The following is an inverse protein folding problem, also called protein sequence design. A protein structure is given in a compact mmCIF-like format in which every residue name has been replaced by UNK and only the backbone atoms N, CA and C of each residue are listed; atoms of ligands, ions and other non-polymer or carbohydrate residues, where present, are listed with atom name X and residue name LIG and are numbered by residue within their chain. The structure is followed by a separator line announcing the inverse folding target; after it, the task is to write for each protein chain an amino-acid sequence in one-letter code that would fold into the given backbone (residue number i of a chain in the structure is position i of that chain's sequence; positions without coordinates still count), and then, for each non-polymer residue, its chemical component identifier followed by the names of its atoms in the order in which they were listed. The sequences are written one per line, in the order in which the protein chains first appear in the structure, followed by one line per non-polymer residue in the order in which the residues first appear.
data_IF_335876222483
#
_entry.id   IF_335876222483
#
_cell.length_a   1.000
_cell.length_b   1.000
_cell.length_c   1.000
_cell.angle_alpha   90.00
_cell.angle_beta   90.00
_cell.angle_gamma   90.00
#
_symmetry.space_group_name_H-M   'P 1'
#
loop_
_entity.id
_entity.type
_entity.pdbx_description
1 polymer ?
#
# COMPACT_ATOMS: atom_id res chain seq x y z
N UNK A 1 4.64 6.20 6.92
CA UNK A 1 5.54 6.95 7.29
C UNK A 1 5.65 7.63 5.83
N UNK A 2 6.78 8.67 6.32
CA UNK A 2 7.69 9.15 4.37
C UNK A 2 9.19 9.43 5.33
N UNK A 3 9.78 8.68 4.27
CA UNK A 3 11.39 9.01 4.08
C UNK A 3 11.68 9.75 2.88
N UNK A 4 12.14 11.06 3.01
CA UNK A 4 12.60 11.91 1.94
C UNK A 4 11.24 12.29 1.59
N UNK A 5 10.79 11.67 0.41
CA UNK A 5 9.57 11.76 -0.56
C UNK A 5 8.56 10.55 -0.73
N UNK A 6 9.23 9.48 -0.30
CA UNK A 6 8.74 8.40 -0.53
C UNK A 6 8.13 7.83 1.09
N UNK A 7 6.45 7.45 0.59
CA UNK A 7 5.79 7.18 1.39
C UNK A 7 6.07 5.32 2.23
N UNK A 8 5.87 5.11 3.19
CA UNK A 8 6.36 3.99 3.50
C UNK A 8 5.04 2.96 4.32
N UNK A 9 4.43 1.96 4.28
CA UNK A 9 3.69 1.26 5.17
C UNK A 9 4.14 -0.41 5.54
N UNK A 10 4.24 -0.85 6.64
CA UNK A 10 3.76 -0.37 7.86
C UNK A 10 4.98 0.93 8.61
N UNK A 11 4.43 1.64 9.28
CA UNK A 11 5.49 2.45 10.56
C UNK A 11 5.90 1.59 11.50
N UNK A 12 4.95 0.32 12.14
CA UNK A 12 5.16 -0.75 13.30
C UNK A 12 4.61 -1.73 12.53
N UNK A 13 5.23 -2.93 12.90
CA UNK A 13 4.74 -4.38 12.71
C UNK A 13 3.36 -4.89 12.68
N UNK A 14 2.98 -5.58 11.44
CA UNK A 14 1.36 -5.62 11.24
C UNK A 14 0.73 -6.85 10.71
N UNK A 15 0.28 -7.68 12.21
CA UNK A 15 -0.24 -8.88 11.51
C UNK A 15 -0.86 -8.93 10.95
N UNK A 16 -1.95 -8.03 11.62
CA UNK A 16 -3.68 -7.67 10.89
C UNK A 16 -2.86 -7.31 9.44
N UNK A 17 -2.46 -6.71 8.72
CA UNK A 17 -2.33 -6.37 7.70
C UNK A 17 -2.18 -7.49 6.99
N UNK A 18 -0.78 -8.27 7.34
CA UNK A 18 -0.60 -9.37 6.60
C UNK A 18 -1.83 -10.23 6.31
N UNK A 19 -2.09 -10.82 7.66
CA UNK A 19 -3.69 -11.41 7.07
C UNK A 19 -4.90 -10.87 6.05
N UNK A 20 -5.36 -9.43 5.94
CA UNK A 20 -5.88 -8.97 5.15
C UNK A 20 -5.30 -9.05 4.11
N UNK A 21 -3.86 -9.02 3.55
CA UNK A 21 -2.87 -9.43 2.11
C UNK A 21 -3.10 -10.52 2.05
N UNK A 22 -3.22 -11.88 2.74
CA UNK A 22 -3.83 -13.42 2.37
C UNK A 22 -4.99 -13.55 2.47
N UNK A 23 -5.77 -12.95 2.80
CA UNK A 23 -7.84 -12.73 2.28
C UNK A 23 -7.84 -12.16 1.10
N UNK A 24 -6.87 -11.11 0.51
CA UNK A 24 -7.30 -10.63 -0.80
C UNK A 24 -6.47 -12.00 -1.94
N UNK A 25 -5.49 -12.47 -1.65
CA UNK A 25 -4.77 -12.97 -2.13
C UNK A 25 -5.86 -14.74 -2.00
N UNK A 26 -6.85 -14.96 -1.48
CA UNK A 26 -7.55 -15.93 -1.25
C UNK A 26 -8.68 -15.45 -2.40
N UNK A 27 -9.38 -14.33 -2.11
CA UNK A 27 -9.90 -14.04 -3.27
C UNK A 27 -9.63 -14.08 -4.62
N UNK A 28 -8.65 -13.21 -5.03
CA UNK A 28 -8.14 -13.68 -6.22
C UNK A 28 -8.25 -14.89 -6.92
N UNK A 29 -8.01 -16.46 -6.36
CA UNK A 29 -7.56 -17.48 -6.39
C UNK A 29 -9.46 -17.93 -6.58
N UNK A 30 -10.36 -17.49 -5.70
CA UNK A 30 -11.84 -18.02 -5.63
C UNK A 30 -12.18 -17.17 -7.41
N UNK A 31 -11.45 -16.43 -7.75
CA UNK A 31 -12.17 -15.48 -9.02
C UNK A 31 -12.46 -14.15 -8.68
N UNK A 32 -12.24 -13.74 -7.72
CA UNK A 32 -13.15 -12.55 -7.50
C UNK A 32 -11.28 -11.18 -7.80
N UNK A 33 -12.17 -9.92 -8.47
CA UNK A 33 -11.09 -8.69 -8.42
C UNK A 33 -11.10 -8.35 -6.83
N UNK A 34 -9.78 -8.27 -6.80
CA UNK A 34 -8.88 -8.17 -5.30
C UNK A 34 -7.69 -6.99 -5.34
N UNK A 35 -8.39 -6.05 -4.76
CA UNK A 35 -7.85 -4.35 -4.52
C UNK A 35 -6.72 -4.38 -3.22
N UNK A 36 -5.67 -4.29 -2.81
CA UNK A 36 -5.39 -3.32 -1.74
C UNK A 36 -4.99 -1.94 -2.41
N UNK A 37 -5.33 -0.35 -1.37
CA UNK A 37 -5.61 0.44 -1.75
C UNK A 37 -4.66 1.27 -0.39
N UNK A 38 -3.71 1.80 -1.37
CA UNK A 38 -3.29 2.60 -0.07
C UNK A 38 -3.29 3.72 -0.45
N UNK A 39 -3.44 5.24 0.74
CA UNK A 39 -3.98 6.30 0.56
C UNK A 39 -2.99 7.05 1.78
N UNK A 40 -1.75 8.09 0.42
CA UNK A 40 -1.11 8.98 1.04
C UNK A 40 -1.32 9.67 1.55
N UNK A 41 -1.71 9.83 2.88
CA UNK A 41 -2.06 11.40 3.33
C UNK A 41 -1.19 12.23 3.68
N UNK A 42 0.03 12.04 4.17
CA UNK A 42 1.17 12.96 4.43
C UNK A 42 1.73 13.67 2.74
N UNK A 43 1.88 14.95 2.95
CA UNK A 43 1.77 16.04 1.90
C UNK A 43 2.76 15.55 1.15
N UNK A 44 4.41 15.96 1.55
CA UNK A 44 5.43 15.07 0.78
C UNK A 44 5.59 13.64 0.46
N UNK A 45 4.50 12.72 0.46
CA UNK A 45 4.66 11.35 0.17
C UNK A 45 4.30 11.99 -1.40
N UNK A 46 5.47 11.28 -2.59
CA UNK A 46 5.20 11.31 -4.17
C UNK A 46 5.30 9.80 -4.70
N UNK A 47 6.08 8.92 -3.91
CA UNK A 47 6.24 7.50 -3.88
C UNK A 47 5.75 6.33 -3.11
N UNK A 48 5.49 5.50 -3.40
CA UNK A 48 5.27 4.20 -2.52
C UNK A 48 6.31 3.03 -2.60
N UNK A 49 6.59 2.74 -1.63
CA UNK A 49 7.18 1.28 -1.05
C UNK A 49 6.66 0.83 0.41
N UNK A 50 7.09 -0.82 0.40
CA UNK A 50 6.56 -1.68 1.61
C UNK A 50 7.75 -0.72 2.40
N UNK A 51 7.86 -0.90 4.29
CA UNK A 51 8.87 -0.81 4.32
C UNK A 51 9.61 -2.12 4.94
N UNK A 52 10.13 -2.67 4.61
CA UNK A 52 10.91 -3.77 4.40
C UNK A 52 11.95 -3.86 5.62
N UNK A 53 12.28 -2.93 6.60
CA UNK A 53 13.02 -3.11 7.76
C UNK A 53 12.32 -2.93 9.28
N UNK A 54 10.70 -2.37 8.68
CA UNK A 54 10.15 -2.21 9.77
C UNK A 54 9.20 -3.47 9.96
N UNK A 55 8.80 -4.20 8.61
CA UNK A 55 7.79 -5.25 8.89
C UNK A 55 8.20 -6.13 7.33
N UNK A 56 9.12 -7.11 7.49
CA UNK A 56 9.62 -7.77 6.63
C UNK A 56 8.22 -8.63 6.06
N UNK A 57 7.87 -9.01 7.16
CA UNK A 57 6.67 -10.25 6.82
C UNK A 57 5.93 -9.68 5.69
N UNK A 58 4.81 -8.56 6.31
CA UNK A 58 4.00 -7.89 5.48
C UNK A 58 4.44 -7.26 3.82
N UNK A 59 5.74 -7.21 4.40
CA UNK A 59 6.20 -6.29 3.03
C UNK A 59 6.56 -7.36 1.84
N UNK A 60 6.84 -8.73 2.62
CA UNK A 60 6.84 -9.83 1.40
C UNK A 60 5.28 -10.58 0.89
N UNK A 61 4.42 -10.46 2.13
CA UNK A 61 3.25 -10.58 1.78
C UNK A 61 2.48 -9.48 0.69
N UNK A 62 2.96 -8.51 0.71
CA UNK A 62 2.21 -8.04 -0.35
C UNK A 62 3.24 -7.95 -1.61
N UNK A 63 4.16 -8.06 -1.76
CA UNK A 63 4.75 -8.62 -3.06
C UNK A 63 4.38 -10.51 -3.55
N UNK A 64 3.54 -11.25 -2.84
CA UNK A 64 2.84 -12.68 -2.57
C UNK A 64 1.54 -12.06 -3.59
N UNK A 65 1.28 -11.15 -2.69
CA UNK A 65 -0.35 -10.62 -3.29
C UNK A 65 -0.20 -10.20 -4.58
N UNK A 66 0.52 -9.35 -4.87
CA UNK A 66 0.41 -8.57 -6.13
C UNK A 66 0.91 -9.71 -7.34
N UNK A 67 2.07 -10.60 -6.93
CA UNK A 67 2.19 -11.87 -7.81
C UNK A 67 1.31 -13.06 -8.06
N UNK A 68 -0.02 -13.07 -6.62
CA UNK A 68 -0.70 -13.41 -7.25
C UNK A 68 -2.06 -12.89 -7.85
N UNK A 69 -1.98 -11.58 -8.42
CA UNK A 69 -2.79 -10.97 -9.44
C UNK A 69 -3.72 -9.98 -8.61
N UNK A 70 -3.19 -9.54 -6.97
CA UNK A 70 -4.30 -8.33 -6.53
C UNK A 70 -3.73 -7.07 -6.97
N UNK A 71 -4.52 -6.44 -7.27
CA UNK A 71 -4.62 -5.41 -7.58
C UNK A 71 -3.51 -4.36 -6.50
N UNK A 72 -2.26 -3.02 -6.76
CA UNK A 72 -1.78 -2.14 -5.73
C UNK A 72 -2.18 -1.31 -6.44
N UNK A 73 -3.13 0.04 -5.31
CA UNK A 73 -3.78 1.14 -5.76
C UNK A 73 -3.19 2.15 -4.59
N UNK A 74 -2.09 3.23 -5.38
CA UNK A 74 -1.42 4.07 -4.21
C UNK A 74 -1.84 5.50 -5.00
N UNK A 75 -2.86 6.27 -4.04
CA UNK A 75 -3.10 7.02 -4.43
C UNK A 75 -2.67 8.48 -3.20
N UNK A 76 -2.50 9.37 -3.31
CA UNK A 76 -2.37 10.51 -2.48
C UNK A 76 -3.36 11.42 -2.47
N UNK A 77 -3.74 12.06 -0.88
CA UNK A 77 -4.89 13.25 -0.76
C UNK A 77 -4.39 14.36 -1.25
N UNK A 78 -5.42 15.53 -1.35
CA UNK A 78 -4.37 17.02 -1.29
C UNK A 78 -5.39 17.22 0.21
N UNK A 79 -4.66 17.30 1.41
CA UNK A 79 -5.07 17.73 2.39
C UNK A 79 -5.63 19.31 2.64
N UNK A 80 -6.37 20.12 2.63
CA UNK A 80 -6.43 21.66 2.79
C UNK A 80 -7.57 21.04 4.83
N UNK A 81 -7.48 22.68 5.54
CA UNK A 81 -8.55 22.71 6.21
C UNK A 81 -9.74 22.89 6.34
N UNK A 82 -10.44 23.11 5.24
CA UNK A 82 -11.30 22.75 4.50
C UNK A 82 -12.29 21.77 4.06
N UNK A 83 -11.13 20.68 3.88
CA UNK A 83 -11.42 19.71 3.10
C UNK A 83 -10.58 18.30 3.29
N UNK A 84 -10.28 17.34 2.43
CA UNK A 84 -9.39 16.55 1.38
C UNK A 84 -10.16 16.11 0.87
N UNK A 85 -9.47 15.98 -0.60
CA UNK A 85 -9.84 15.15 -1.77
C UNK A 85 -9.05 14.27 -1.99
N UNK A 86 -9.09 13.17 -3.24
CA UNK A 86 -8.41 12.18 -3.40
C UNK A 86 -7.55 13.24 -4.80
N UNK A 87 -6.44 12.85 -5.19
CA UNK A 87 -5.72 13.20 -6.57
C UNK A 87 -6.20 12.32 -7.02
N UNK A 88 -6.89 12.74 -8.17
CA UNK A 88 -7.25 11.64 -9.26
C UNK A 88 -6.30 10.55 -10.08
N UNK A 89 -4.76 11.22 -9.89
CA UNK A 89 -4.18 10.07 -10.30
C UNK A 89 -3.05 9.15 -9.84
N UNK A 90 -3.16 8.03 -9.64
CA UNK A 90 -2.02 7.37 -8.84
C UNK A 90 -0.59 7.70 -9.05
N UNK A 91 -0.22 6.87 -8.29
CA UNK A 91 1.05 7.24 -7.47
C UNK A 91 2.17 6.21 -8.16
N UNK A 92 3.36 6.14 -8.38
CA UNK A 92 4.46 5.26 -8.18
C UNK A 92 5.00 4.35 -6.95
N UNK A 93 4.81 2.93 -7.27
CA UNK A 93 5.09 2.32 -6.26
C UNK A 93 6.44 1.11 -6.61
N UNK A 94 7.51 1.17 -5.78
CA UNK A 94 8.03 -0.07 -6.40
C UNK A 94 7.96 -0.71 -4.58
N UNK A 95 7.34 -2.30 -4.88
CA UNK A 95 7.62 -3.35 -3.61
C UNK A 95 9.44 -3.54 -3.43
N UNK A 96 10.12 -3.66 -3.81
CA UNK A 96 11.26 -3.76 -3.63
C UNK A 96 11.69 -5.50 -3.44
N UNK A 97 12.43 -6.01 -4.71
CA UNK A 97 12.54 -6.85 -5.10
C UNK A 97 11.44 -8.00 -5.77
#
# INVERSE_FOLDING_TARGET
LVVGTEARFPDAPTERGTKHLKELIKLKKDGYRAVVFFLIQHPLGESFAPNWENDSVFSKTLNDAYENGVEILVYKCDNRLDGIDLVPESVDFDLGR
#
